data_IF_107514797131
#
_entry.id   IF_107514797131
#
_cell.length_a   1.000
_cell.length_b   1.000
_cell.length_c   1.000
_cell.angle_alpha   90.00
_cell.angle_beta   90.00
_cell.angle_gamma   90.00
#
_symmetry.space_group_name_H-M   'P 1'
#
loop_
_entity.id
_entity.type
_entity.pdbx_description
1 polymer ?
#
# COMPACT_ATOMS: atom_id res chain seq x y z
N UNK A 1 23.88 18.50 11.02
CA UNK A 1 22.57 17.96 11.69
C UNK A 1 22.16 18.91 12.53
N UNK A 2 21.20 18.60 12.57
CA UNK A 2 20.33 19.66 14.04
C UNK A 2 20.22 18.77 15.39
N UNK A 3 20.57 19.45 16.49
CA UNK A 3 21.14 18.75 17.22
C UNK A 3 20.27 17.34 17.85
N UNK A 4 18.91 17.99 17.84
CA UNK A 4 17.80 16.73 18.34
C UNK A 4 17.73 15.50 17.25
N UNK A 5 18.06 15.66 16.05
CA UNK A 5 18.48 14.83 14.73
C UNK A 5 19.39 13.66 15.25
N UNK A 6 20.31 13.77 15.63
CA UNK A 6 21.77 13.98 16.60
C UNK A 6 21.29 12.78 17.27
N UNK A 7 20.20 13.81 18.01
CA UNK A 7 19.90 12.84 19.56
C UNK A 7 19.15 11.78 19.40
N UNK A 8 17.88 11.93 18.45
CA UNK A 8 17.14 10.66 17.91
C UNK A 8 18.00 9.64 17.58
N UNK A 9 19.23 10.17 16.73
CA UNK A 9 19.55 8.59 16.17
C UNK A 9 20.72 8.26 16.65
N UNK A 10 21.02 8.60 17.32
CA UNK A 10 22.25 8.17 19.04
C UNK A 10 21.35 7.21 19.95
N UNK A 11 19.96 7.31 20.60
CA UNK A 11 19.71 6.75 20.99
C UNK A 11 18.04 6.26 20.85
N UNK A 12 18.25 5.21 20.22
CA UNK A 12 16.83 4.67 19.70
C UNK A 12 15.52 4.54 20.54
N UNK A 13 15.65 4.48 21.97
CA UNK A 13 15.09 4.61 22.69
C UNK A 13 13.67 5.50 22.70
N UNK A 14 14.03 6.45 22.52
CA UNK A 14 13.58 7.66 22.42
C UNK A 14 12.77 7.69 21.17
N UNK A 15 12.31 6.69 19.92
CA UNK A 15 11.81 6.98 18.83
C UNK A 15 10.29 6.77 19.63
N UNK A 16 10.41 4.96 20.57
CA UNK A 16 8.76 4.80 21.57
C UNK A 16 7.90 6.36 22.08
N UNK A 17 8.80 7.48 21.87
CA UNK A 17 8.42 8.38 23.09
C UNK A 17 7.34 9.92 22.28
N UNK A 18 6.48 10.39 22.80
CA UNK A 18 5.57 11.21 22.07
C UNK A 18 6.81 13.13 22.30
N UNK A 19 6.40 13.50 21.20
CA UNK A 19 7.04 14.77 21.28
C UNK A 19 5.89 15.75 21.13
N UNK A 20 5.72 17.16 22.09
CA UNK A 20 4.85 18.00 21.65
C UNK A 20 5.74 19.02 20.59
N UNK A 21 5.24 19.28 19.22
CA UNK A 21 5.67 20.02 17.95
C UNK A 21 4.26 21.25 18.10
N UNK A 22 5.09 22.48 17.85
CA UNK A 22 4.98 23.79 17.78
C UNK A 22 4.87 23.97 15.72
N UNK A 23 3.63 24.17 14.86
CA UNK A 23 3.57 24.62 13.50
C UNK A 23 4.44 26.12 13.24
N UNK A 24 5.71 25.58 12.96
CA UNK A 24 6.24 26.93 11.88
C UNK A 24 5.72 27.08 10.76
N UNK A 25 5.87 26.24 9.67
CA UNK A 25 5.25 26.61 8.15
C UNK A 25 4.59 24.73 8.21
N UNK A 26 3.79 24.89 6.96
CA UNK A 26 3.28 24.04 6.50
C UNK A 26 2.66 24.43 4.87
N UNK A 27 3.57 23.69 3.92
CA UNK A 27 3.57 23.95 1.93
C UNK A 27 3.78 22.81 1.79
N UNK A 28 3.39 22.70 0.56
CA UNK A 28 3.06 21.52 -0.32
C UNK A 28 4.36 20.35 -0.35
N UNK A 29 4.13 19.35 0.17
CA UNK A 29 5.13 18.41 0.56
C UNK A 29 6.19 18.70 1.66
N UNK A 30 5.95 19.78 2.24
CA UNK A 30 6.85 20.00 3.52
C UNK A 30 6.18 20.50 4.80
N UNK A 31 6.48 19.89 5.62
CA UNK A 31 5.99 20.30 7.24
C UNK A 31 7.00 20.31 7.83
N UNK A 32 7.24 21.91 8.09
CA UNK A 32 7.80 22.01 9.50
C UNK A 32 7.68 22.61 10.70
N UNK A 33 8.02 21.30 11.59
CA UNK A 33 8.02 21.63 12.96
C UNK A 33 9.02 22.33 13.89
N UNK A 34 8.52 23.20 15.16
CA UNK A 34 9.82 23.01 16.16
C UNK A 34 9.31 22.19 17.16
N UNK A 35 10.53 21.52 17.28
CA UNK A 35 10.86 20.27 18.42
C UNK A 35 12.08 20.81 19.45
N UNK A 36 11.21 21.16 20.89
CA UNK A 36 12.57 21.22 21.86
C UNK A 36 13.00 22.87 21.12
N UNK A 37 12.75 23.79 20.46
CA UNK A 37 13.12 24.94 20.02
C UNK A 37 13.83 25.22 19.01
N UNK A 38 14.34 23.91 18.11
CA UNK A 38 14.63 23.04 17.09
C UNK A 38 13.49 23.65 15.77
N UNK A 39 13.32 24.12 14.40
CA UNK A 39 12.33 23.96 13.47
C UNK A 39 13.53 22.52 13.07
N UNK A 40 12.76 21.87 12.43
CA UNK A 40 12.83 20.21 12.16
C UNK A 40 11.86 19.86 10.70
N UNK A 41 12.33 19.61 9.53
CA UNK A 41 10.97 19.29 8.91
C UNK A 41 10.93 17.89 8.84
N UNK A 42 9.89 17.09 8.66
CA UNK A 42 9.13 16.65 8.90
C UNK A 42 8.04 16.08 8.27
N UNK A 43 7.92 14.54 8.08
CA UNK A 43 7.29 14.11 6.83
C UNK A 43 6.49 13.19 7.54
N UNK A 44 5.39 12.42 6.63
CA UNK A 44 4.24 11.70 7.23
C UNK A 44 4.71 10.09 7.35
N UNK A 45 5.43 9.31 8.31
CA UNK A 45 6.08 7.90 8.01
C UNK A 45 4.75 7.28 7.13
N UNK A 46 5.48 6.25 6.17
CA UNK A 46 4.55 5.55 5.70
C UNK A 46 3.17 5.51 5.40
N UNK A 47 3.09 6.63 4.42
CA UNK A 47 1.64 7.07 3.82
C UNK A 47 2.11 7.94 2.77
N UNK A 48 1.31 7.79 1.69
CA UNK A 48 1.45 8.74 0.03
C UNK A 48 0.18 9.21 0.15
N UNK A 49 -0.09 10.53 0.03
CA UNK A 49 -0.84 11.12 -0.36
C UNK A 49 -1.40 10.98 -1.74
N UNK A 50 -2.70 11.72 -2.34
CA UNK A 50 -3.04 11.15 -3.75
C UNK A 50 -2.91 12.91 -4.12
N UNK A 51 -2.87 13.83 -3.31
CA UNK A 51 -2.84 14.84 -4.58
C UNK A 51 -2.38 16.40 -3.34
N UNK A 52 -2.16 17.14 -4.22
CA UNK A 52 -1.99 18.55 -3.40
C UNK A 52 -2.72 19.07 -2.30
N UNK A 53 -4.03 18.71 -3.24
CA UNK A 53 -5.52 19.47 -2.48
C UNK A 53 -5.68 18.76 -0.96
N UNK A 54 -5.08 17.49 -1.39
CA UNK A 54 -5.07 16.90 0.20
C UNK A 54 -4.30 17.50 1.06
N UNK A 55 -3.01 17.72 0.18
CA UNK A 55 -1.59 18.67 1.12
C UNK A 55 -2.42 19.81 2.40
N UNK A 56 -2.93 20.89 0.91
CA UNK A 56 -3.60 21.83 1.62
C UNK A 56 -4.36 21.99 2.92
N UNK A 57 -5.63 20.54 2.63
CA UNK A 57 -6.47 20.57 3.70
C UNK A 57 -5.47 19.94 4.43
N UNK A 58 -4.44 19.49 4.88
CA UNK A 58 -3.76 18.68 5.89
C UNK A 58 -3.36 19.60 6.42
N UNK A 59 -2.31 20.63 6.14
CA UNK A 59 -2.30 21.63 6.78
C UNK A 59 -2.71 22.75 6.95
N UNK A 60 -4.30 22.98 6.61
CA UNK A 60 -5.21 23.93 7.53
C UNK A 60 -6.07 22.88 8.57
N UNK A 61 -5.66 21.51 8.79
CA UNK A 61 -6.00 20.80 9.84
C UNK A 61 -4.61 20.95 10.74
N UNK A 62 -3.81 20.87 10.30
CA UNK A 62 -2.12 21.03 11.22
C UNK A 62 -2.42 22.71 11.85
N UNK A 63 -2.96 23.28 11.10
CA UNK A 63 -2.95 25.16 11.10
C UNK A 63 -3.70 25.41 12.73
N UNK A 64 -5.15 24.96 12.78
CA UNK A 64 -6.15 25.02 13.30
C UNK A 64 -5.91 24.22 14.95
N UNK A 65 -5.14 22.64 14.52
CA UNK A 65 -4.83 22.06 15.60
C UNK A 65 -4.53 23.15 17.26
N UNK A 66 -5.21 22.38 18.46
CA UNK A 66 -4.47 23.03 19.79
C UNK A 66 -3.46 22.41 20.02
N UNK A 67 -3.23 20.74 19.51
CA UNK A 67 -1.82 20.36 19.82
C UNK A 67 -1.66 19.44 19.07
N UNK A 68 -0.29 19.69 18.51
CA UNK A 68 0.50 18.58 17.61
C UNK A 68 1.46 17.95 18.30
N UNK A 69 1.87 16.67 18.32
CA UNK A 69 2.36 15.94 18.81
C UNK A 69 3.08 15.26 17.74
N UNK A 70 4.17 14.57 17.94
CA UNK A 70 4.97 13.39 16.88
C UNK A 70 5.24 12.04 17.75
N UNK A 71 5.32 11.07 17.16
CA UNK A 71 6.29 9.79 17.83
C UNK A 71 7.15 9.37 15.97
N UNK A 72 7.78 8.87 16.66
CA UNK A 72 9.09 8.07 15.82
C UNK A 72 8.98 6.98 16.16
N UNK A 73 8.65 6.07 14.66
CA UNK A 73 9.02 4.48 14.63
C UNK A 73 10.02 3.80 14.59
N UNK A 74 10.26 2.78 15.92
CA UNK A 74 11.50 2.22 16.71
C UNK A 74 12.49 1.66 15.35
N UNK A 75 11.70 1.39 14.22
CA UNK A 75 12.43 0.59 12.98
C UNK A 75 12.75 1.66 12.06
N UNK A 76 12.30 2.54 12.34
CA UNK A 76 12.33 3.89 11.12
C UNK A 76 14.08 4.27 11.02
N UNK A 77 14.02 4.77 9.77
CA UNK A 77 15.73 5.46 10.01
C UNK A 77 15.33 6.99 10.21
N UNK A 78 16.68 7.50 11.25
CA UNK A 78 16.81 9.15 11.08
C UNK A 78 17.11 9.75 10.01
N UNK A 79 16.43 10.29 9.27
CA UNK A 79 16.95 11.20 8.04
C UNK A 79 15.63 12.40 8.11
N UNK A 80 16.42 12.97 7.61
CA UNK A 80 15.77 14.81 7.12
C UNK A 80 14.90 14.93 5.56
N UNK A 81 14.07 15.19 5.87
CA UNK A 81 12.62 15.40 6.51
C UNK A 81 13.15 14.09 7.69
N UNK A 82 12.14 14.45 8.77
CA UNK A 82 12.13 13.37 10.09
C UNK A 82 11.27 12.56 9.24
N UNK A 83 10.84 10.89 9.33
CA UNK A 83 9.47 10.48 9.39
C UNK A 83 9.60 10.20 10.84
N UNK A 84 7.58 10.75 10.60
CA UNK A 84 7.28 10.96 12.00
C UNK A 84 5.54 10.32 11.84
N UNK A 85 5.29 9.74 13.03
CA UNK A 85 3.75 9.21 13.24
C UNK A 85 3.09 10.94 13.81
N UNK A 86 1.89 11.84 12.71
CA UNK A 86 1.82 13.12 13.48
C UNK A 86 0.54 12.82 14.44
N UNK A 87 0.50 13.87 15.31
CA UNK A 87 -1.25 13.74 16.01
C UNK A 87 -1.49 14.96 16.01
N UNK A 88 -2.86 15.36 15.49
CA UNK A 88 -3.33 16.72 15.80
C UNK A 88 -4.73 16.81 16.57
N UNK A 89 -4.29 17.13 17.87
CA UNK A 89 -5.70 17.06 19.08
C UNK A 89 -5.97 15.39 19.54
N UNK A 90 -4.55 14.83 19.34
CA UNK A 90 -4.52 13.40 19.94
C UNK A 90 -4.86 12.31 19.17
N UNK A 91 -5.37 13.33 17.94
CA UNK A 91 -5.87 11.93 16.81
C UNK A 91 -4.88 11.84 15.75
N UNK A 92 -4.63 10.48 15.30
CA UNK A 92 -3.47 10.00 14.44
C UNK A 92 -3.99 10.64 12.46
N UNK A 93 -3.38 11.84 11.81
CA UNK A 93 -3.62 12.23 11.05
C UNK A 93 -3.34 11.09 9.47
N UNK A 94 -2.63 10.72 9.68
CA UNK A 94 -2.27 9.91 8.68
C UNK A 94 -3.72 8.21 8.79
N UNK A 95 -4.00 8.14 9.51
CA UNK A 95 -5.16 7.20 9.74
C UNK A 95 -6.21 7.95 8.95
N UNK A 96 -6.50 9.43 9.56
CA UNK A 96 -7.95 9.66 9.61
C UNK A 96 -7.67 10.01 7.78
N UNK A 97 -6.25 10.07 7.09
CA UNK A 97 -6.22 10.23 5.91
C UNK A 97 -6.53 9.53 4.91
N UNK A 98 -5.78 8.04 5.98
CA UNK A 98 -6.36 6.68 4.75
C UNK A 98 -7.95 6.36 4.82
N UNK A 99 -8.37 6.66 6.04
CA UNK A 99 -9.95 6.35 6.30
C UNK A 99 -11.05 7.73 5.19
N UNK A 100 -10.31 8.73 4.97
CA UNK A 100 -11.17 9.24 3.91
C UNK A 100 -10.63 9.44 2.32
N UNK A 101 -9.96 8.32 2.31
CA UNK A 101 -9.00 8.03 0.85
C UNK A 101 -8.22 8.91 0.50
N UNK A 102 -7.93 9.62 1.02
CA UNK A 102 -7.09 10.73 0.57
C UNK A 102 -5.41 10.39 0.83
N UNK A 103 -5.34 9.58 1.55
CA UNK A 103 -3.80 9.09 1.58
C UNK A 103 -4.20 7.62 1.22
N UNK A 104 -2.19 6.48 1.17
CA UNK A 104 -2.65 5.38 0.91
C UNK A 104 -1.43 4.79 1.57
N UNK A 105 -1.16 3.81 2.33
CA UNK A 105 0.18 3.11 2.93
C UNK A 105 1.37 2.75 2.04
N UNK A 106 2.27 3.31 2.11
CA UNK A 106 3.39 2.88 1.27
C UNK A 106 4.05 1.55 1.39
N UNK A 107 4.26 1.17 2.95
CA UNK A 107 4.96 -0.17 2.89
C UNK A 107 4.19 -0.87 4.24
N UNK A 108 3.80 -2.26 3.47
CA UNK A 108 2.93 -3.41 4.48
C UNK A 108 4.43 -3.74 5.25
N UNK A 109 4.04 -3.48 6.65
CA UNK A 109 5.25 -4.11 7.42
C UNK A 109 4.35 -4.03 9.27
N UNK A 110 4.00 -5.28 9.60
CA UNK A 110 3.28 -5.56 10.86
C UNK A 110 4.38 -5.22 11.74
N UNK A 111 5.62 -4.86 11.64
CA UNK A 111 6.23 -4.48 13.00
C UNK A 111 6.91 -2.32 13.22
N UNK A 112 6.25 -2.09 12.17
CA UNK A 112 5.47 -0.81 12.34
C UNK A 112 4.45 -0.68 13.50
N UNK A 113 4.49 0.54 14.32
CA UNK A 113 3.63 0.60 15.47
C UNK A 113 2.49 1.03 15.07
N UNK A 114 2.01 1.36 14.51
CA UNK A 114 0.53 1.87 13.60
C UNK A 114 0.10 1.22 12.44
N UNK A 115 0.33 -0.02 11.81
CA UNK A 115 0.68 -0.61 10.37
C UNK A 115 -0.56 -1.18 11.24
N UNK A 116 -1.26 -1.68 11.98
CA UNK A 116 -2.75 -2.61 12.06
C UNK A 116 -3.73 -1.78 11.83
N UNK A 117 -3.71 -0.44 12.76
CA UNK A 117 -4.60 0.40 13.25
C UNK A 117 -4.88 1.25 11.56
N UNK A 118 -3.77 1.72 11.12
CA UNK A 118 -3.91 2.45 9.55
C UNK A 118 -4.28 1.34 8.37
N UNK A 119 -4.01 -0.23 8.82
CA UNK A 119 -4.64 -1.14 7.57
C UNK A 119 -6.33 -1.62 8.39
N UNK A 120 -6.31 -1.40 9.03
CA UNK A 120 -7.89 -1.59 9.74
C UNK A 120 -8.61 -0.86 8.93
N UNK A 121 -8.25 0.59 9.17
CA UNK A 121 -9.01 1.57 7.95
C UNK A 121 -9.21 1.36 6.92
N UNK A 122 -7.91 1.51 6.08
CA UNK A 122 -7.99 1.02 4.88
C UNK A 122 -9.14 0.00 4.07
N UNK A 123 -9.31 -1.05 5.06
CA UNK A 123 -10.24 -2.23 4.83
C UNK A 123 -11.39 -2.02 5.28
N UNK A 124 -11.75 -0.97 5.56
CA UNK A 124 -12.83 -0.74 6.21
C UNK A 124 -13.83 -0.06 5.29
N UNK A 125 -13.53 0.94 4.35
CA UNK A 125 -14.29 1.29 2.84
C UNK A 125 -14.08 0.91 1.39
N UNK A 126 -12.97 0.40 1.80
CA UNK A 126 -13.02 -0.75 0.08
C UNK A 126 -13.78 -1.66 0.41
N UNK A 127 -15.08 -1.40 0.01
CA UNK A 127 -16.51 -2.28 -0.51
C UNK A 127 -15.60 -3.93 -1.24
N UNK A 128 -15.93 -4.58 0.35
CA UNK A 128 -15.08 -5.99 -0.11
C UNK A 128 -16.36 -6.50 -0.83
N UNK A 129 -15.48 -6.84 -2.30
CA UNK A 129 -16.26 -8.36 -2.91
C UNK A 129 -16.98 -8.85 -2.23
N UNK A 130 -18.18 -9.30 -2.24
CA UNK A 130 -18.37 -10.88 -0.89
C UNK A 130 -17.96 -11.65 -1.53
N UNK A 131 -16.76 -11.98 -1.13
CA UNK A 131 -15.81 -13.41 -1.17
C UNK A 131 -16.49 -14.08 -2.67
N UNK A 132 -15.40 -14.25 -3.15
CA UNK A 132 -16.46 -14.19 -4.66
C UNK A 132 -16.57 -15.94 -4.46
N UNK A 133 -18.03 -16.25 -4.77
CA UNK A 133 -18.64 -17.72 -4.71
C UNK A 133 -17.68 -18.74 -5.28
N UNK A 134 -17.59 -19.77 -4.31
CA UNK A 134 -16.27 -20.72 -4.61
C UNK A 134 -15.82 -20.76 -5.50
N UNK A 135 -15.22 -20.93 -6.54
CA UNK A 135 -14.18 -20.85 -7.84
C UNK A 135 -15.29 -21.91 -8.54
N UNK A 136 -15.99 -21.32 -9.16
CA UNK A 136 -17.39 -22.34 -10.09
C UNK A 136 -16.10 -22.50 -11.11
N UNK A 137 -15.66 -23.78 -10.89
CA UNK A 137 -14.99 -24.61 -11.78
C UNK A 137 -15.59 -24.47 -12.95
N UNK A 138 -15.44 -23.60 -14.03
CA UNK A 138 -15.83 -23.16 -15.47
C UNK A 138 -15.82 -24.39 -15.89
N UNK A 139 -17.31 -25.16 -16.19
CA UNK A 139 -17.82 -26.09 -16.59
C UNK A 139 -16.81 -26.30 -18.22
N UNK A 140 -16.12 -27.60 -17.81
CA UNK A 140 -15.08 -27.81 -18.90
C UNK A 140 -16.16 -28.17 -20.31
N UNK A 141 -15.29 -27.46 -21.40
CA UNK A 141 -15.90 -27.52 -22.19
C UNK A 141 -17.05 -28.84 -22.90
N UNK A 142 -17.98 -29.04 -22.59
CA UNK A 142 -18.86 -30.19 -22.94
C UNK A 142 -18.59 -30.65 -23.89
N UNK A 143 -17.85 -30.53 -25.25
CA UNK A 143 -17.78 -30.42 -26.70
C UNK A 143 -16.22 -30.91 -26.65
N UNK A 144 -15.50 -31.41 -25.62
CA UNK A 144 -14.20 -31.87 -25.68
C UNK A 144 -14.06 -33.14 -26.20
N UNK A 145 -15.01 -34.03 -26.26
CA UNK A 145 -15.13 -35.29 -26.19
C UNK A 145 -15.46 -35.68 -28.16
N UNK A 146 -16.25 -34.39 -28.58
CA UNK A 146 -16.70 -34.53 -29.82
C UNK A 146 -15.54 -34.02 -30.72
N UNK A 147 -14.90 -32.61 -30.72
CA UNK A 147 -13.57 -32.46 -31.22
C UNK A 147 -11.97 -33.45 -31.31
N UNK A 148 -11.80 -34.48 -30.01
CA UNK A 148 -11.25 -35.52 -30.00
C UNK A 148 -11.47 -36.69 -31.20
N UNK A 149 -12.90 -36.86 -31.24
CA UNK A 149 -13.30 -38.13 -32.24
C UNK A 149 -13.54 -37.77 -33.77
N UNK A 150 -13.45 -36.33 -33.99
CA UNK A 150 -13.29 -35.76 -35.34
C UNK A 150 -12.14 -35.66 -35.46
N UNK A 151 -10.96 -35.36 -34.85
CA UNK A 151 -9.92 -35.39 -35.11
C UNK A 151 -9.05 -37.41 -35.34
N UNK A 152 -9.72 -38.20 -34.31
CA UNK A 152 -9.56 -39.14 -34.74
C UNK A 152 -9.94 -39.90 -36.37
N UNK A 153 -11.20 -39.62 -36.24
CA UNK A 153 -11.35 -39.77 -37.92
C UNK A 153 -11.15 -39.03 -39.10
N UNK A 154 -10.19 -37.96 -39.41
CA UNK A 154 -9.08 -37.51 -39.89
C UNK A 154 -8.16 -38.33 -40.12
N UNK A 155 -7.58 -38.72 -38.71
CA UNK A 155 -6.46 -39.82 -38.97
C UNK A 155 -6.55 -41.12 -39.61
N UNK A 156 -7.74 -41.49 -39.34
CA UNK A 156 -8.07 -42.64 -39.40
C UNK A 156 -7.96 -42.57 -41.39
N UNK A 157 -9.03 -41.34 -41.47
CA UNK A 157 -9.36 -41.27 -43.20
C UNK A 157 -7.82 -41.66 -43.98
N UNK A 158 -6.89 -40.78 -43.48
CA UNK A 158 -5.40 -40.21 -44.08
C UNK A 158 -4.73 -41.73 -43.90
N UNK A 159 -4.77 -42.21 -42.76
CA UNK A 159 -4.24 -44.09 -42.51
C UNK A 159 -4.97 -44.47 -43.99
N UNK A 160 -6.03 -44.73 -44.05
CA UNK A 160 -6.56 -45.39 -44.91
C UNK A 160 -6.59 -45.11 -46.37
N UNK A 161 -6.30 -44.05 -46.87
CA UNK A 161 -5.79 -43.81 -48.03
C UNK A 161 -4.25 -43.90 -48.15
N UNK A 162 -3.43 -43.87 -47.03
CA UNK A 162 -2.00 -44.39 -47.18
C UNK A 162 -1.77 -45.67 -47.66
N UNK A 163 -2.63 -46.43 -46.90
CA UNK A 163 -2.50 -47.77 -47.15
C UNK A 163 -3.34 -48.16 -48.52
N UNK A 164 -4.18 -47.90 -48.83
CA UNK A 164 -4.80 -47.83 -50.02
C UNK A 164 -3.92 -47.40 -51.01
N UNK A 165 -2.88 -46.30 -51.08
CA UNK A 165 -2.06 -46.16 -51.93
C UNK A 165 -0.73 -46.96 -52.24
N UNK A 166 -0.39 -47.40 -50.89
CA UNK A 166 0.99 -48.75 -50.69
C UNK A 166 0.32 -50.03 -51.34
N UNK A 167 -0.85 -50.38 -51.08
CA UNK A 167 -1.59 -51.50 -51.62
C UNK A 167 -1.05 -51.43 -53.52
N UNK A 168 -2.01 -50.29 -53.71
CA UNK A 168 -1.95 -49.98 -55.09
C UNK A 168 -0.16 -49.96 -56.49
N UNK A 169 0.49 -49.69 -54.99
CA UNK A 169 2.21 -49.69 -55.84
C UNK A 169 2.93 -51.10 -55.40
N UNK A 170 2.39 -52.13 -55.66
CA UNK A 170 2.82 -53.27 -54.68
C UNK A 170 1.97 -54.12 -56.14
N UNK A 171 1.09 -53.97 -56.63
CA UNK A 171 0.63 -54.86 -57.47
C UNK A 171 1.37 -54.43 -59.33
#
# INVERSE_FOLDING_TARGET
>A
MKKILLLLALFPFLHATSYHGELVSCKSEEIILKLQGEEVPVALFNIKMKDEAVWNKTCDLLSSAKKITIEIDPSSAITSPLPVYLFADDTLVQEELIKQQEAYIQIRNPEYTYEKQMEDVEKTDTVMAPESDPIVKKAHAKNAPIFLFILSCVWCIFLFIFLHKKKQKND
#
